data_IF_639774755893
#
_entry.id   IF_639774755893
#
_cell.length_a   1.000
_cell.length_b   1.000
_cell.length_c   1.000
_cell.angle_alpha   90.00
_cell.angle_beta   90.00
_cell.angle_gamma   90.00
#
_symmetry.space_group_name_H-M   'P 1'
#
loop_
_entity.id
_entity.type
_entity.pdbx_description
1 polymer ?
#
# COMPACT_ATOMS: atom_id res chain seq x y z
N UNK A 1 38.37 -18.33 -24.04
CA UNK A 1 37.33 -17.96 -22.87
C UNK A 1 36.04 -18.27 -23.03
N UNK A 2 35.37 -19.62 -23.18
CA UNK A 2 33.94 -19.49 -24.13
C UNK A 2 33.06 -19.15 -22.91
N UNK A 3 32.27 -17.97 -22.80
CA UNK A 3 31.35 -17.21 -22.54
C UNK A 3 29.84 -18.42 -22.25
N UNK A 4 30.10 -18.76 -20.67
CA UNK A 4 28.77 -19.82 -20.62
C UNK A 4 27.43 -19.01 -20.63
N UNK A 5 26.46 -19.02 -21.53
CA UNK A 5 25.54 -17.97 -21.81
C UNK A 5 24.66 -19.27 -20.80
N UNK A 6 23.67 -18.42 -19.65
CA UNK A 6 22.53 -18.62 -19.08
C UNK A 6 21.57 -18.45 -19.98
N UNK A 7 20.61 -19.24 -20.49
CA UNK A 7 19.04 -19.06 -20.91
C UNK A 7 18.02 -19.63 -19.52
N UNK A 8 17.84 -18.66 -19.24
CA UNK A 8 16.44 -17.75 -18.24
C UNK A 8 15.81 -18.66 -19.06
N UNK A 9 14.72 -19.66 -19.06
CA UNK A 9 13.35 -20.40 -19.26
C UNK A 9 12.35 -19.44 -18.25
N UNK A 10 11.74 -19.00 -18.37
CA UNK A 10 10.63 -18.45 -17.83
C UNK A 10 9.61 -18.70 -18.29
N UNK A 11 8.98 -19.83 -17.46
CA UNK A 11 7.43 -20.49 -17.27
C UNK A 11 6.17 -19.27 -16.67
N UNK A 12 6.10 -19.02 -18.04
CA UNK A 12 4.16 -18.44 -17.53
C UNK A 12 3.79 -19.14 -17.54
N UNK A 13 3.38 -19.67 -16.06
CA UNK A 13 1.91 -20.75 -16.47
C UNK A 13 0.53 -19.64 -16.31
N UNK A 14 0.20 -19.75 -17.93
CA UNK A 14 -1.02 -19.79 -18.35
C UNK A 14 -2.27 -20.00 -17.43
N UNK A 15 -2.76 -19.16 -16.68
CA UNK A 15 -4.11 -18.49 -15.97
C UNK A 15 -5.11 -18.73 -17.15
N UNK A 16 -5.59 -19.29 -17.67
CA UNK A 16 -6.79 -19.33 -18.25
C UNK A 16 -7.42 -17.88 -18.59
N UNK A 17 -7.37 -17.41 -19.75
CA UNK A 17 -8.44 -16.50 -20.09
C UNK A 17 -9.69 -16.12 -19.68
N UNK A 18 -10.04 -15.85 -18.44
CA UNK A 18 -11.07 -15.24 -18.28
C UNK A 18 -11.62 -14.34 -19.38
N UNK A 19 -12.95 -14.23 -20.16
CA UNK A 19 -13.00 -13.76 -20.74
C UNK A 19 -13.45 -12.27 -20.26
N UNK A 20 -12.53 -11.30 -19.90
CA UNK A 20 -12.29 -10.26 -19.51
C UNK A 20 -13.77 -9.37 -20.30
N UNK A 21 -15.31 -9.42 -19.40
CA UNK A 21 -16.24 -8.44 -19.96
C UNK A 21 -15.73 -7.34 -19.99
N UNK A 22 -16.18 -6.28 -21.07
CA UNK A 22 -16.07 -5.30 -21.53
C UNK A 22 -16.34 -4.58 -20.42
N UNK A 23 -16.83 -4.88 -19.18
CA UNK A 23 -17.82 -3.80 -18.40
C UNK A 23 -16.39 -3.21 -17.56
N UNK A 24 -16.72 -1.90 -18.52
CA UNK A 24 -16.00 -0.46 -18.20
C UNK A 24 -14.71 -0.43 -16.56
N UNK A 25 -13.47 -0.71 -16.91
CA UNK A 25 -12.61 -0.71 -15.79
C UNK A 25 -12.93 0.85 -15.31
N UNK A 26 -13.28 0.36 -14.09
CA UNK A 26 -13.52 1.18 -12.68
C UNK A 26 -12.33 1.34 -11.60
N UNK A 27 -12.07 1.85 -10.75
CA UNK A 27 -10.98 1.63 -9.80
C UNK A 27 -11.85 1.33 -8.37
N UNK A 28 -11.55 0.27 -8.02
CA UNK A 28 -12.43 -0.69 -6.69
C UNK A 28 -11.47 0.12 -5.68
N UNK A 29 -11.92 -0.30 -4.49
CA UNK A 29 -11.26 -0.40 -3.07
C UNK A 29 -10.78 -2.02 -2.85
N UNK A 30 -9.47 -1.94 -2.57
CA UNK A 30 -9.78 -3.53 -2.80
C UNK A 30 -9.68 -3.63 -1.03
N UNK A 31 -9.25 -2.82 -0.59
CA UNK A 31 -8.93 -2.76 1.71
C UNK A 31 -8.89 -1.48 1.92
N UNK A 32 -9.26 -1.27 3.38
CA UNK A 32 -9.49 0.31 3.97
C UNK A 32 -8.98 -0.46 5.60
N UNK A 33 -7.27 -0.40 5.71
CA UNK A 33 -7.49 -1.02 7.25
C UNK A 33 -6.64 0.11 8.25
N UNK A 34 -7.42 0.43 9.10
CA UNK A 34 -6.78 1.21 9.93
C UNK A 34 -5.14 0.68 10.55
N UNK A 35 -4.36 1.24 10.55
CA UNK A 35 -2.79 0.82 10.68
C UNK A 35 -2.43 1.43 12.13
N UNK A 36 -2.97 2.76 12.66
CA UNK A 36 -3.01 3.33 13.95
C UNK A 36 -4.24 4.01 14.23
N UNK A 37 -4.21 4.75 15.60
CA UNK A 37 -5.16 5.90 15.93
C UNK A 37 -5.23 6.36 14.82
N UNK A 38 -4.40 7.17 14.16
CA UNK A 38 -4.19 8.30 13.04
C UNK A 38 -3.95 8.00 11.84
N UNK A 39 -3.90 6.75 11.70
CA UNK A 39 -3.12 6.48 10.26
C UNK A 39 -4.26 5.42 9.52
N UNK A 40 -4.62 5.30 8.62
CA UNK A 40 -5.59 4.65 7.68
C UNK A 40 -5.18 4.34 5.80
N UNK A 41 -4.61 3.14 6.23
CA UNK A 41 -4.01 2.79 4.49
C UNK A 41 -4.80 2.27 4.33
N UNK A 42 -5.19 2.62 2.48
CA UNK A 42 -6.14 2.15 1.78
C UNK A 42 -5.51 1.34 0.19
N UNK A 43 -5.62 0.07 -0.13
CA UNK A 43 -5.71 0.02 -1.05
C UNK A 43 -6.72 -0.49 -2.53
N UNK A 44 -6.31 0.04 -3.81
CA UNK A 44 -7.06 0.41 -4.56
C UNK A 44 -6.45 -0.61 -5.59
N UNK A 45 -7.33 -1.18 -6.62
CA UNK A 45 -7.04 -1.81 -7.57
C UNK A 45 -6.20 -1.12 -8.61
N UNK A 46 -5.51 -0.14 -8.81
CA UNK A 46 -4.95 0.35 -9.89
C UNK A 46 -4.05 2.09 -9.15
N UNK A 47 -3.40 2.28 -9.89
CA UNK A 47 -2.66 3.83 -9.27
C UNK A 47 -3.64 4.95 -9.09
N UNK A 48 -3.58 5.51 -8.12
CA UNK A 48 -4.82 6.63 -7.82
C UNK A 48 -3.86 8.40 -8.52
N UNK A 49 -4.50 9.19 -9.07
CA UNK A 49 -4.60 10.21 -9.31
C UNK A 49 -5.75 11.11 -8.79
N UNK A 50 -5.35 12.39 -8.51
CA UNK A 50 -6.39 13.17 -8.59
C UNK A 50 -5.84 14.98 -9.17
N UNK A 51 -6.85 15.93 -8.71
CA UNK A 51 -6.27 16.88 -9.32
C UNK A 51 -5.85 17.38 -8.35
N UNK A 52 -4.73 18.36 -8.60
CA UNK A 52 -3.71 19.00 -7.44
C UNK A 52 -4.44 20.26 -6.60
N UNK A 53 -5.55 20.84 -7.11
CA UNK A 53 -6.72 21.59 -6.09
C UNK A 53 -7.39 21.07 -4.91
N UNK A 54 -7.65 19.18 -5.42
CA UNK A 54 -8.81 18.82 -4.45
C UNK A 54 -8.08 17.77 -3.04
N UNK A 55 -6.84 17.06 -3.20
CA UNK A 55 -5.55 17.03 -2.63
C UNK A 55 -6.71 16.06 -1.62
N UNK A 56 -6.62 16.84 -0.09
CA UNK A 56 -7.28 16.34 1.45
C UNK A 56 -9.47 15.75 0.98
N UNK A 57 -9.50 16.99 0.12
CA UNK A 57 -11.16 16.75 0.37
C UNK A 57 -11.49 16.05 -0.43
N UNK A 58 -10.83 15.54 -1.76
CA UNK A 58 -11.10 14.49 -2.07
C UNK A 58 -11.95 13.26 -1.25
N UNK A 59 -11.33 12.67 -0.15
CA UNK A 59 -11.78 11.54 1.23
C UNK A 59 -12.20 12.73 1.97
N UNK A 60 -13.66 12.06 2.54
CA UNK A 60 -13.94 12.36 3.91
C UNK A 60 -14.07 11.20 4.47
N UNK A 61 -13.63 11.24 6.05
CA UNK A 61 -13.60 10.08 6.78
C UNK A 61 -14.85 11.01 7.90
N UNK A 62 -15.84 9.60 8.56
CA UNK A 62 -16.86 10.47 9.26
C UNK A 62 -17.03 9.07 10.43
N UNK A 63 -17.28 10.00 11.78
CA UNK A 63 -17.31 8.71 13.09
C UNK A 63 -18.72 8.36 13.08
N UNK A 64 -19.07 7.16 13.48
CA UNK A 64 -20.40 6.51 13.85
C UNK A 64 -21.47 7.96 13.90
N UNK A 65 -21.45 9.22 14.82
CA UNK A 65 -22.41 9.40 14.82
C UNK A 65 -22.09 11.11 13.21
N UNK A 66 -21.98 10.56 12.38
CA UNK A 66 -21.78 11.29 10.86
C UNK A 66 -20.75 12.82 10.92
N UNK A 67 -19.98 12.94 12.05
CA UNK A 67 -19.06 13.84 12.59
C UNK A 67 -17.87 14.08 11.39
N UNK A 68 -17.07 14.68 10.73
CA UNK A 68 -16.29 14.45 10.00
C UNK A 68 -14.98 14.42 10.71
N UNK A 69 -14.02 13.36 10.84
CA UNK A 69 -12.51 13.56 11.10
C UNK A 69 -11.83 14.15 10.67
N UNK A 70 -11.04 15.35 10.50
CA UNK A 70 -10.13 16.25 10.15
C UNK A 70 -9.03 15.54 10.14
N UNK A 71 -8.78 15.71 8.15
CA UNK A 71 -7.58 14.96 7.79
C UNK A 71 -6.16 16.23 7.73
N UNK A 72 -5.02 15.69 8.24
CA UNK A 72 -4.09 16.54 8.18
C UNK A 72 -2.74 16.03 7.31
N UNK A 73 -2.84 15.18 6.73
CA UNK A 73 -2.01 14.43 5.71
C UNK A 73 -2.59 13.36 4.64
N UNK A 74 -1.69 13.02 3.33
CA UNK A 74 -2.44 13.01 2.11
C UNK A 74 -1.43 12.09 2.09
N UNK A 75 -1.19 11.04 1.49
CA UNK A 75 0.16 10.31 0.57
C UNK A 75 -0.55 9.35 -0.64
N UNK A 76 0.27 10.00 -1.20
CA UNK A 76 -0.32 8.57 -2.93
C UNK A 76 1.13 7.77 -3.21
N UNK A 77 0.95 6.47 -2.98
CA UNK A 77 1.94 5.69 -3.71
C UNK A 77 1.62 4.71 -4.72
N UNK A 78 1.23 5.22 -5.44
CA UNK A 78 0.42 3.96 -6.91
C UNK A 78 -0.65 3.43 -6.38
N UNK A 79 -0.74 2.11 -5.92
CA UNK A 79 -2.13 2.20 -5.49
C UNK A 79 -2.46 1.96 -4.27
N UNK A 80 -1.51 2.21 -3.66
CA UNK A 80 -1.59 2.79 -2.03
C UNK A 80 -2.13 4.23 -1.84
N UNK A 81 -3.22 4.24 -0.69
CA UNK A 81 -3.39 5.56 -0.40
C UNK A 81 -2.99 5.49 0.82
N UNK A 82 -2.75 6.64 1.57
CA UNK A 82 -2.52 6.67 3.10
C UNK A 82 -2.99 7.93 4.23
N UNK A 83 -3.76 7.99 4.55
CA UNK A 83 -4.29 8.85 5.17
C UNK A 83 -4.36 8.95 6.29
N UNK A 84 -3.48 10.13 7.36
CA UNK A 84 -3.57 10.43 8.56
C UNK A 84 -4.44 11.65 9.29
N UNK A 85 -5.01 11.49 10.11
CA UNK A 85 -6.32 11.69 10.94
C UNK A 85 -6.14 12.23 12.26
N UNK A 86 -6.84 13.13 12.50
CA UNK A 86 -6.84 13.38 13.88
C UNK A 86 -7.41 11.33 14.83
N UNK A 87 -6.97 11.81 16.27
CA UNK A 87 -6.70 10.25 16.66
C UNK A 87 -8.15 9.77 16.92
N UNK A 88 -8.27 8.78 16.01
CA UNK A 88 -9.55 7.62 16.04
C UNK A 88 -9.54 7.05 17.71
N UNK A 89 -10.82 6.99 17.98
CA UNK A 89 -11.79 6.15 18.72
C UNK A 89 -11.45 4.91 18.49
N UNK A 90 -11.08 3.91 19.61
CA UNK A 90 -10.39 2.42 19.25
C UNK A 90 -11.52 1.65 19.05
N UNK A 91 -11.39 0.94 18.10
CA UNK A 91 -12.77 -0.01 17.60
C UNK A 91 -14.28 0.29 17.05
N UNK A 92 -14.38 1.85 17.24
CA UNK A 92 -15.90 2.31 17.05
C UNK A 92 -15.60 2.20 14.93
N UNK A 93 -16.85 2.28 14.49
CA UNK A 93 -17.01 2.48 12.94
C UNK A 93 -17.11 3.58 12.78
N UNK A 94 -16.00 3.52 12.06
CA UNK A 94 -16.53 4.69 10.56
C UNK A 94 -16.44 4.82 9.00
N UNK A 95 -16.86 5.32 8.40
CA UNK A 95 -17.38 5.58 7.11
C UNK A 95 -16.26 6.45 6.29
N UNK A 96 -15.36 6.27 5.27
CA UNK A 96 -14.78 6.52 4.29
C UNK A 96 -15.87 6.85 2.95
N UNK A 97 -15.57 8.08 2.81
CA UNK A 97 -16.39 8.65 1.40
C UNK A 97 -15.35 9.48 0.44
N UNK A 98 -15.50 8.68 -0.77
CA UNK A 98 -14.52 8.88 -1.78
C UNK A 98 -15.10 10.05 -2.88
N UNK A 99 -14.28 11.35 -3.52
CA UNK A 99 -15.11 12.00 -4.10
C UNK A 99 -15.31 11.69 -5.46
N UNK A 100 -16.11 11.97 -6.43
CA UNK A 100 -15.77 11.89 -8.09
C UNK A 100 -14.68 11.69 -8.74
N UNK A 101 -14.02 12.85 -8.13
CA UNK A 101 -12.67 13.29 -8.60
C UNK A 101 -11.51 12.38 -8.52
N UNK A 102 -11.63 11.48 -7.48
CA UNK A 102 -11.11 10.40 -7.22
C UNK A 102 -10.73 9.33 -8.80
N UNK A 103 -9.86 9.28 -9.56
CA UNK A 103 -9.48 8.51 -10.77
C UNK A 103 -8.58 7.62 -10.61
N UNK A 104 -8.57 6.17 -10.85
CA UNK A 104 -7.51 5.23 -11.40
C UNK A 104 -6.37 5.87 -12.63
N UNK A 105 -5.14 5.42 -12.42
CA UNK A 105 -4.56 5.26 -14.05
C UNK A 105 -4.35 3.96 -14.23
N UNK A 106 -4.76 3.46 -15.21
CA UNK A 106 -4.34 2.38 -16.60
C UNK A 106 -3.29 2.47 -17.26
N UNK A 107 -2.05 1.66 -17.87
CA UNK A 107 -1.73 1.72 -19.16
C UNK A 107 -2.53 1.18 -20.15
N UNK A 108 -2.81 1.92 -20.97
CA UNK A 108 -3.16 2.17 -22.41
C UNK A 108 -2.50 2.31 -23.85
N UNK A 109 -2.20 1.45 -24.44
CA UNK A 109 -0.75 1.88 -25.10
C UNK A 109 0.18 1.50 -24.72
N UNK A 110 0.76 3.13 -25.55
CA UNK A 110 1.95 3.98 -24.76
C UNK A 110 1.81 4.92 -23.92
N UNK A 111 0.77 4.86 -23.37
CA UNK A 111 0.02 6.14 -22.52
C UNK A 111 -0.97 5.55 -21.33
N UNK A 112 -1.19 6.71 -20.17
CA UNK A 112 -1.80 5.77 -19.10
C UNK A 112 -3.01 6.56 -19.63
N UNK A 113 -4.34 5.70 -19.03
CA UNK A 113 -5.68 6.26 -18.93
C UNK A 113 -6.37 5.98 -17.97
N UNK A 114 -6.78 7.33 -17.80
CA UNK A 114 -7.71 7.45 -16.15
C UNK A 114 -9.16 6.45 -15.99
N UNK A 115 -9.34 5.97 -15.17
CA UNK A 115 -10.54 4.97 -14.86
C UNK A 115 -11.67 5.69 -13.59
N UNK A 116 -12.60 5.84 -13.63
CA UNK A 116 -13.81 6.56 -12.92
C UNK A 116 -13.72 5.28 -11.52
N UNK A 117 -13.91 6.31 -10.88
CA UNK A 117 -14.30 5.74 -9.11
C UNK A 117 -15.30 4.74 -9.31
N UNK A 118 -15.66 3.19 -8.87
CA UNK A 118 -16.73 2.54 -8.94
C UNK A 118 -17.66 3.13 -8.05
N UNK A 119 -18.84 2.73 -8.22
CA UNK A 119 -20.14 3.64 -7.24
C UNK A 119 -19.96 2.32 -6.02
N UNK A 120 -19.70 1.22 -5.68
CA UNK A 120 -19.85 0.57 -5.18
C UNK A 120 -18.14 1.36 -4.13
N UNK A 121 -17.77 1.36 -4.68
CA UNK A 121 -16.35 2.05 -3.81
C UNK A 121 -16.19 3.38 -3.23
N UNK A 122 -17.53 4.38 -3.47
CA UNK A 122 -17.38 5.21 -3.10
C UNK A 122 -17.46 5.47 -1.73
N UNK A 123 -18.31 4.70 -0.78
CA UNK A 123 -18.07 4.59 0.60
C UNK A 123 -17.89 3.34 1.33
N UNK A 124 -17.04 3.06 2.38
CA UNK A 124 -16.92 2.20 2.62
C UNK A 124 -16.97 2.30 4.14
N UNK A 125 -17.30 1.45 4.85
CA UNK A 125 -17.54 1.32 6.35
C UNK A 125 -16.16 0.48 6.69
N UNK A 126 -15.65 1.00 7.93
CA UNK A 126 -14.42 0.16 8.45
C UNK A 126 -14.25 0.50 10.42
N UNK A 127 -14.12 -0.74 10.63
CA UNK A 127 -13.87 -0.17 12.31
C UNK A 127 -12.38 0.42 12.24
N UNK A 128 -12.28 1.39 13.45
CA UNK A 128 -11.01 1.97 13.78
C UNK A 128 -10.28 1.19 14.82
N UNK A 129 -8.97 1.42 14.38
CA UNK A 129 -7.67 0.83 15.29
C UNK A 129 -8.25 0.23 16.69
N UNK A 130 -7.89 -1.01 16.70
CA UNK A 130 -8.18 -2.12 17.86
C UNK A 130 -6.58 -2.94 17.97
N UNK A 131 -6.43 -2.63 19.50
CA UNK A 131 -5.11 -3.00 19.97
C UNK A 131 -5.13 -4.93 20.00
N UNK A 132 -6.23 -5.00 20.22
CA UNK A 132 -6.43 -6.79 19.89
C UNK A 132 -6.50 -7.08 18.57
N UNK A 133 -6.26 -6.64 17.60
CA UNK A 133 -5.92 -6.79 16.40
C UNK A 133 -4.70 -7.91 15.92
N UNK A 134 -3.26 -7.28 17.05
CA UNK A 134 -2.35 -7.37 16.98
C UNK A 134 -1.65 -8.67 17.84
N UNK A 135 -2.94 -8.94 18.54
CA UNK A 135 -2.78 -10.54 19.57
C UNK A 135 -2.73 -11.86 18.18
N UNK A 136 -1.65 -11.46 16.98
CA UNK A 136 -1.55 -13.24 16.41
C UNK A 136 -1.49 -13.85 17.52
N UNK A 137 -2.66 -14.92 17.09
CA UNK A 137 -3.47 -16.07 17.87
C UNK A 137 -1.98 -17.04 18.03
N UNK A 138 -1.76 -17.00 19.28
CA UNK A 138 -0.60 -17.91 19.92
C UNK A 138 -0.95 -18.74 19.82
N UNK A 139 -0.43 -20.12 18.31
CA UNK A 139 -1.25 -21.21 18.12
C UNK A 139 -1.01 -21.83 19.45
N UNK A 140 -2.34 -22.12 19.88
CA UNK A 140 -2.93 -22.65 21.17
C UNK A 140 -2.01 -23.85 21.32
N UNK A 141 -0.97 -24.22 22.16
CA UNK A 141 0.39 -25.02 22.18
C UNK A 141 -0.47 -26.80 21.84
N UNK A 142 0.36 -27.65 20.66
CA UNK A 142 -0.48 -28.38 19.98
C UNK A 142 -0.75 -29.22 21.35
N UNK A 143 -1.62 -30.13 22.02
CA UNK A 143 -1.43 -30.82 23.11
C UNK A 143 -0.53 -31.25 22.65
N UNK A 144 0.65 -31.63 23.61
CA UNK A 144 1.87 -32.32 23.70
C UNK A 144 1.46 -33.93 23.70
N UNK A 145 1.39 -34.16 22.33
CA UNK A 145 1.65 -36.13 22.46
C UNK A 145 2.64 -36.28 23.14
N UNK A 146 2.53 -36.98 24.17
CA UNK A 146 4.14 -37.58 25.42
C UNK A 146 4.42 -37.90 23.92
N UNK A 147 6.57 -38.00 24.10
CA UNK A 147 7.16 -38.63 23.16
C UNK A 147 7.15 -39.58 23.85
N UNK A 148 6.99 -40.98 23.18
CA UNK A 148 7.71 -42.61 23.35
C UNK A 148 8.87 -42.03 22.87
N UNK A 149 9.73 -42.30 24.58
CA UNK A 149 11.26 -42.14 23.89
C UNK A 149 11.82 -43.51 23.28
N UNK A 150 12.09 -43.56 22.04
CA UNK A 150 12.92 -44.14 21.16
C UNK A 150 14.11 -43.83 21.17
N UNK A 151 15.51 -44.35 22.28
CA UNK A 151 16.93 -44.33 22.25
C UNK A 151 17.28 -44.61 20.78
N UNK A 152 17.84 -42.83 19.97
CA UNK A 152 18.84 -42.82 19.22
C UNK A 152 19.95 -42.22 19.38
N UNK A 153 21.13 -43.01 19.88
CA UNK A 153 22.66 -42.07 19.49
C UNK A 153 22.68 -41.47 18.19
N UNK A 154 22.51 -40.43 17.94
CA UNK A 154 23.08 -39.61 16.76
C UNK A 154 24.18 -39.02 17.28
N UNK A 155 25.79 -38.94 16.14
CA UNK A 155 27.06 -38.81 16.76
C UNK A 155 27.04 -37.13 16.59
N UNK A 156 27.74 -36.59 17.37
CA UNK A 156 28.45 -35.32 17.71
C UNK A 156 28.96 -34.77 16.04
N UNK A 157 28.30 -33.43 15.32
CA UNK A 157 28.83 -33.37 14.11
C UNK A 157 29.44 -31.51 14.28
N UNK A 158 30.72 -30.79 13.84
CA UNK A 158 31.17 -29.96 14.30
C UNK A 158 31.12 -28.60 13.93
N UNK A 159 31.43 -27.84 14.99
CA UNK A 159 31.30 -26.31 14.68
C UNK A 159 31.38 -25.50 13.54
N UNK A 160 30.63 -25.57 12.89
CA UNK A 160 31.08 -23.78 12.04
C UNK A 160 31.12 -22.85 12.65
N UNK A 161 32.33 -22.07 11.89
CA UNK A 161 32.52 -20.33 12.92
C UNK A 161 31.62 -19.68 12.26
N UNK A 162 31.58 -18.44 13.17
CA UNK A 162 30.68 -17.27 12.79
C UNK A 162 31.22 -16.39 11.61
N UNK A 163 30.94 -15.60 11.11
CA UNK A 163 30.59 -14.30 9.82
C UNK A 163 31.19 -13.51 9.99
N UNK A 164 31.97 -12.74 10.22
CA UNK A 164 32.34 -11.71 10.61
C UNK A 164 32.09 -10.43 9.77
N UNK A 165 31.38 -9.97 10.73
CA UNK A 165 30.41 -8.38 10.50
C UNK A 165 31.42 -7.34 9.96
N UNK A 166 31.35 -6.93 8.82
CA UNK A 166 31.85 -6.37 7.55
C UNK A 166 30.85 -4.99 8.03
N UNK A 167 31.38 -4.04 8.58
CA UNK A 167 30.72 -2.40 8.64
C UNK A 167 30.14 -2.00 7.39
N UNK A 168 29.07 -1.51 7.08
CA UNK A 168 28.69 -0.42 5.62
C UNK A 168 29.38 0.94 6.05
N UNK A 169 30.21 0.78 5.08
CA UNK A 169 31.11 2.12 4.47
C UNK A 169 29.79 3.30 3.73
N UNK A 170 29.52 3.65 4.88
CA UNK A 170 28.53 5.16 4.35
C UNK A 170 29.34 6.43 3.29
N UNK A 171 28.83 6.40 2.11
CA UNK A 171 29.41 7.00 0.78
C UNK A 171 28.62 8.64 0.89
N UNK A 172 29.08 9.53 1.52
CA UNK A 172 28.14 10.37 1.34
C UNK A 172 28.45 10.95 0.01
N UNK A 173 27.86 11.34 -1.09
CA UNK A 173 27.84 11.76 -1.98
C UNK A 173 27.28 13.34 -1.86
N UNK A 174 27.84 14.09 -1.13
CA UNK A 174 27.68 15.63 -1.28
C UNK A 174 27.14 16.23 -2.94
N UNK A 175 26.18 15.76 -3.36
CA UNK A 175 25.81 16.40 -4.60
C UNK A 175 25.30 18.06 -4.68
N UNK A 176 26.40 19.01 -4.50
CA UNK A 176 25.88 20.17 -4.96
C UNK A 176 25.43 20.74 -6.14
N UNK A 177 24.27 21.07 -6.33
CA UNK A 177 23.95 21.70 -7.79
C UNK A 177 22.30 22.84 -7.47
N UNK A 178 23.03 23.55 -6.61
CA UNK A 178 22.98 25.28 -7.45
C UNK A 178 21.68 24.91 -8.45
N UNK A 179 20.78 26.15 -8.33
CA UNK A 179 20.30 27.01 -9.09
C UNK A 179 19.25 26.74 -10.12
N UNK A 180 18.11 27.16 -10.13
CA UNK A 180 17.10 26.61 -11.02
C UNK A 180 16.42 28.23 -10.35
N UNK A 181 16.36 29.83 -10.76
CA UNK A 181 15.43 30.69 -10.69
C UNK A 181 15.33 30.82 -12.04
N UNK A 182 14.06 31.53 -12.37
CA UNK A 182 13.37 32.15 -13.85
C UNK A 182 11.75 31.21 -13.71
N UNK A 183 10.57 31.67 -14.23
CA UNK A 183 10.11 32.59 -14.82
C UNK A 183 9.08 32.82 -13.96
N UNK A 184 8.80 34.34 -13.27
CA UNK A 184 7.44 34.99 -13.31
C UNK A 184 6.81 35.35 -14.82
N UNK A 185 5.53 34.51 -15.11
CA UNK A 185 4.62 35.12 -16.22
C UNK A 185 3.20 35.81 -15.71
N UNK A 186 3.70 37.11 -15.32
CA UNK A 186 2.28 38.27 -15.38
C UNK A 186 1.38 37.91 -16.78
N UNK A 187 0.28 38.46 -16.65
CA UNK A 187 -0.95 39.14 -17.04
C UNK A 187 -1.11 38.17 -17.98
N UNK A 188 -2.71 38.31 -18.48
CA UNK A 188 -3.60 39.05 -19.14
C UNK A 188 -5.04 39.19 -18.73
N UNK A 189 -5.71 40.19 -18.49
CA UNK A 189 -7.07 40.52 -18.39
C UNK A 189 -7.16 40.95 -19.98
N UNK A 190 -8.54 40.41 -20.79
CA UNK A 190 -9.31 40.79 -21.87
C UNK A 190 -10.52 41.64 -21.13
N UNK A 191 -10.87 42.53 -21.11
CA UNK A 191 -12.16 42.88 -21.38
C UNK A 191 -13.64 42.28 -20.81
#
# INVERSE_FOLDING_TARGET
MPFLGFVFVVLFSGELFGVASAQGETLSLLSVQPVSLTEIRITASAPVTLPPDIGSSAFVVTDATGKPLHLTKLILQGPRIILFTVPQSPGERYLLTLSDTVRGKVPHGEGWRAIPLDEGAKSVAFSGFSFEQNEEEVPSPEPLVAPTTLAASVSEVPQVSSPTHMAPTMIFIVGGGLVGWYVSRKFRPES
#
